data_IF_219454188356
#
_entry.id   IF_219454188356
#
_cell.length_a   1.000
_cell.length_b   1.000
_cell.length_c   1.000
_cell.angle_alpha   90.00
_cell.angle_beta   90.00
_cell.angle_gamma   90.00
#
_symmetry.space_group_name_H-M   'P 1'
#
loop_
_entity.id
_entity.type
_entity.pdbx_description
1 polymer ?
#
# COMPACT_ATOMS: atom_id res chain seq x y z
N UNK A 1 3.91 16.45 -31.02
CA UNK A 1 4.25 15.13 -30.14
C UNK A 1 2.55 15.41 -29.47
N UNK A 2 1.54 15.15 -29.81
CA UNK A 2 -0.08 15.98 -28.95
C UNK A 2 0.30 14.50 -28.28
N UNK A 3 0.04 15.15 -26.52
CA UNK A 3 -0.20 13.97 -25.76
C UNK A 3 -1.88 14.03 -25.81
N UNK A 4 -2.87 12.95 -26.87
CA UNK A 4 -3.51 12.52 -26.73
C UNK A 4 -4.32 12.26 -25.38
N UNK A 5 -5.01 13.95 -24.86
CA UNK A 5 -5.29 13.66 -23.80
C UNK A 5 -6.08 12.84 -22.77
N UNK A 6 -5.35 12.31 -21.96
CA UNK A 6 -6.08 11.05 -20.41
C UNK A 6 -6.85 12.16 -20.01
N UNK A 7 -8.13 12.89 -20.52
CA UNK A 7 -8.37 13.97 -19.73
C UNK A 7 -9.32 13.53 -18.48
N UNK A 8 -9.62 12.23 -18.32
CA UNK A 8 -9.97 11.70 -17.39
C UNK A 8 -9.68 10.80 -16.50
N UNK A 9 -8.56 9.79 -16.83
CA UNK A 9 -8.33 8.80 -16.05
C UNK A 9 -7.50 9.18 -14.53
N UNK A 10 -6.10 10.26 -15.34
CA UNK A 10 -5.29 10.57 -14.59
C UNK A 10 -6.04 12.32 -13.46
N UNK A 11 -7.66 12.33 -13.55
CA UNK A 11 -8.00 13.48 -12.52
C UNK A 11 -7.41 12.82 -11.31
N UNK A 12 -7.76 13.68 -10.45
CA UNK A 12 -7.13 13.21 -8.78
C UNK A 12 -8.77 12.47 -8.54
N UNK A 13 -10.06 13.13 -8.69
CA UNK A 13 -11.53 12.42 -8.46
C UNK A 13 -11.49 10.64 -8.73
N UNK A 14 -10.39 10.29 -9.31
CA UNK A 14 -10.24 8.81 -10.19
C UNK A 14 -9.16 8.21 -9.78
N UNK A 15 -8.56 8.69 -8.89
CA UNK A 15 -7.18 8.40 -8.59
C UNK A 15 -7.02 6.96 -7.62
N UNK A 16 -6.38 5.95 -8.45
CA UNK A 16 -5.96 4.44 -7.54
C UNK A 16 -4.82 4.67 -6.46
N UNK A 17 -5.29 3.71 -5.55
CA UNK A 17 -3.62 3.33 -4.39
C UNK A 17 -3.02 3.27 -5.78
N UNK A 18 -1.45 4.22 -4.98
CA UNK A 18 -0.11 4.35 -5.45
C UNK A 18 0.55 3.00 -5.07
N UNK A 19 1.94 2.71 -6.09
CA UNK A 19 2.17 1.40 -5.72
C UNK A 19 3.48 1.25 -4.58
N UNK A 20 3.55 2.69 -3.86
CA UNK A 20 4.33 2.88 -2.61
C UNK A 20 3.39 2.01 -1.23
N UNK A 21 1.92 2.75 -1.66
CA UNK A 21 1.20 2.39 -0.24
C UNK A 21 0.38 0.94 -0.20
N UNK A 22 0.26 0.45 -1.79
CA UNK A 22 0.28 -1.43 -1.71
C UNK A 22 1.25 -1.92 -0.81
N UNK A 23 2.78 -1.69 -1.62
CA UNK A 23 4.07 -2.17 -0.70
C UNK A 23 3.88 -1.92 0.62
N UNK A 24 3.10 -0.80 1.03
CA UNK A 24 2.84 -0.58 2.68
C UNK A 24 1.70 -1.31 3.15
N UNK A 25 0.32 -1.27 2.16
CA UNK A 25 -0.26 -3.00 2.91
C UNK A 25 0.06 -4.25 3.24
N UNK A 26 1.19 -4.48 1.90
CA UNK A 26 1.61 -6.30 1.89
C UNK A 26 2.82 -6.00 3.11
N UNK A 27 3.27 -4.75 3.29
CA UNK A 27 4.10 -5.19 4.59
C UNK A 27 3.58 -5.12 6.21
N UNK A 28 2.51 -4.20 6.24
CA UNK A 28 1.48 -4.24 7.24
C UNK A 28 0.76 -4.90 7.11
N UNK A 29 -0.04 -5.84 8.40
CA UNK A 29 -1.46 -5.73 8.15
C UNK A 29 -2.22 -4.80 8.93
N UNK A 30 -1.62 -4.04 9.61
CA UNK A 30 -2.42 -2.70 10.00
C UNK A 30 -2.81 -1.89 9.41
N UNK A 31 -2.27 -1.40 8.23
CA UNK A 31 -2.37 -0.67 7.16
C UNK A 31 -3.36 -1.10 6.36
N UNK A 32 -3.74 -2.39 5.93
CA UNK A 32 -4.66 -3.05 4.86
C UNK A 32 -5.95 -2.78 5.72
N UNK A 33 -5.57 -2.89 6.65
CA UNK A 33 -7.11 -3.64 7.61
C UNK A 33 -7.30 -1.58 7.92
N UNK A 34 -6.94 -0.64 8.19
CA UNK A 34 -7.05 0.45 8.47
C UNK A 34 -7.93 0.97 6.96
N UNK A 35 -7.18 1.02 5.59
CA UNK A 35 -7.69 0.74 4.52
C UNK A 35 -9.46 0.52 4.25
N UNK A 36 -9.10 -0.82 4.81
CA UNK A 36 -10.85 -1.74 4.57
C UNK A 36 -11.52 -1.02 5.40
N UNK A 37 -11.03 -0.10 6.66
CA UNK A 37 -12.07 0.68 7.74
C UNK A 37 -12.77 1.50 7.07
N UNK A 38 -12.13 2.63 6.18
CA UNK A 38 -12.62 3.49 5.44
C UNK A 38 -13.25 3.60 3.96
N UNK A 39 -13.59 2.13 4.38
CA UNK A 39 -14.88 1.79 3.13
C UNK A 39 -15.76 1.20 3.47
N UNK A 40 -17.07 1.78 3.91
CA UNK A 40 -18.58 0.95 4.02
C UNK A 40 -18.82 -0.29 3.58
N UNK A 41 -19.29 -1.23 3.93
CA UNK A 41 -19.59 -2.66 3.81
C UNK A 41 -20.10 -2.47 2.68
N UNK A 42 -21.27 -1.87 2.78
CA UNK A 42 -23.05 -1.78 1.90
C UNK A 42 -22.22 -1.99 0.10
N UNK A 43 -21.26 0.08 0.32
CA UNK A 43 -21.15 0.21 -0.60
C UNK A 43 -19.77 -0.03 -2.00
N UNK A 44 -19.51 -1.59 -0.96
CA UNK A 44 -18.50 -2.38 -2.01
C UNK A 44 -19.06 -2.99 -2.67
N UNK A 45 -18.53 -3.91 -3.85
CA UNK A 45 -18.36 -5.01 -4.92
C UNK A 45 -18.68 -6.00 -4.17
N UNK A 46 -19.88 -7.03 -3.80
CA UNK A 46 -19.83 -8.18 -3.50
C UNK A 46 -19.27 -7.86 -1.93
N UNK A 47 -20.04 -7.53 -1.07
CA UNK A 47 -20.10 -6.70 0.48
C UNK A 47 -18.48 -6.90 0.70
N UNK A 48 -17.62 -6.40 -0.04
CA UNK A 48 -16.42 -6.47 0.11
C UNK A 48 -15.73 -7.68 0.73
N UNK A 49 -15.77 -9.04 0.15
CA UNK A 49 -15.64 -9.72 0.75
C UNK A 49 -14.48 -10.23 0.13
N UNK A 50 -14.54 -10.35 -1.60
CA UNK A 50 -13.86 -10.49 -2.76
C UNK A 50 -12.55 -9.46 -3.17
N UNK A 51 -11.12 -8.83 -2.33
CA UNK A 51 -10.24 -8.13 -2.67
C UNK A 51 -9.15 -8.47 -3.28
N UNK A 52 -8.25 -7.40 -4.06
CA UNK A 52 -7.43 -8.23 -4.62
C UNK A 52 -6.47 -6.32 -3.71
N UNK A 53 -5.31 -7.11 -3.34
CA UNK A 53 -4.27 -6.16 -2.21
C UNK A 53 -3.52 -5.29 -3.19
N UNK A 54 -3.03 -6.11 -4.44
CA UNK A 54 -1.66 -5.88 -4.87
C UNK A 54 -2.71 -4.71 -5.95
N UNK A 55 -3.92 -5.12 -6.47
CA UNK A 55 -4.64 -4.26 -7.60
C UNK A 55 -5.51 -3.13 -7.05
N UNK A 56 -5.29 -3.13 -5.33
CA UNK A 56 -6.32 -2.54 -4.86
C UNK A 56 -7.88 -2.82 -5.28
N UNK A 57 -8.34 -3.77 -5.45
CA UNK A 57 -9.68 -3.89 -6.68
C UNK A 57 -10.58 -4.98 -5.72
N UNK A 58 -11.75 -4.23 -5.51
CA UNK A 58 -13.20 -5.11 -5.24
C UNK A 58 -13.22 -6.10 -6.01
N UNK A 59 -14.38 -7.21 -5.69
CA UNK A 59 -15.26 -7.61 -7.05
C UNK A 59 -16.42 -8.73 -6.23
N UNK A 60 -16.98 -8.57 -6.98
CA UNK A 60 -18.29 -9.44 -6.35
C UNK A 60 -18.48 -10.95 -6.37
N UNK A 61 -17.86 -11.43 -6.89
CA UNK A 61 -17.51 -13.30 -7.24
C UNK A 61 -16.14 -13.82 -7.02
N UNK A 62 -16.24 -14.74 -6.23
CA UNK A 62 -14.65 -15.45 -6.17
C UNK A 62 -14.16 -15.74 -7.33
N UNK A 63 -15.26 -16.29 -8.32
CA UNK A 63 -14.47 -16.68 -9.74
C UNK A 63 -13.63 -15.77 -10.70
N UNK A 64 -14.47 -14.37 -9.96
CA UNK A 64 -13.91 -13.65 -10.77
C UNK A 64 -12.13 -12.61 -10.56
N UNK A 65 -12.26 -13.22 -8.90
CA UNK A 65 -11.03 -13.02 -8.50
C UNK A 65 -10.20 -13.62 -9.04
N UNK A 66 -10.34 -14.91 -8.93
CA UNK A 66 -9.52 -16.27 -9.53
C UNK A 66 -8.59 -15.91 -10.67
N UNK A 67 -9.72 -15.22 -11.98
CA UNK A 67 -9.61 -15.27 -12.73
C UNK A 67 -9.01 -13.83 -13.49
N UNK A 68 -8.87 -12.67 -12.43
CA UNK A 68 -8.08 -11.64 -12.45
C UNK A 68 -6.75 -11.71 -12.02
N UNK A 69 -6.57 -12.51 -10.75
CA UNK A 69 -5.24 -13.27 -10.44
C UNK A 69 -4.46 -13.92 -11.56
N UNK A 70 -5.32 -14.63 -12.65
CA UNK A 70 -4.08 -15.22 -13.41
C UNK A 70 -4.14 -14.23 -14.96
N UNK A 71 -4.71 -13.09 -14.86
CA UNK A 71 -4.57 -11.78 -15.68
C UNK A 71 -3.43 -11.41 -16.06
N UNK A 72 -3.17 -11.40 -17.27
CA UNK A 72 -2.05 -9.83 -17.27
C UNK A 72 -2.01 -8.72 -16.73
N UNK A 73 -2.96 -7.96 -16.63
CA UNK A 73 -2.57 -6.86 -15.44
C UNK A 73 -2.04 -6.59 -14.15
N UNK A 74 -2.78 -7.93 -13.66
CA UNK A 74 -2.24 -8.04 -12.39
C UNK A 74 -0.91 -8.73 -12.10
N UNK A 75 -0.16 -9.45 -13.25
CA UNK A 75 0.42 -9.81 -13.39
C UNK A 75 2.15 -8.80 -13.54
N UNK A 76 1.39 -8.02 -14.03
CA UNK A 76 2.28 -6.49 -14.41
C UNK A 76 2.25 -5.76 -13.22
N UNK A 77 1.35 -5.87 -12.15
CA UNK A 77 1.00 -5.03 -11.10
C UNK A 77 2.48 -5.41 -9.86
N UNK A 78 1.97 -7.37 -9.93
CA UNK A 78 2.74 -7.30 -9.45
C UNK A 78 4.59 -7.39 -9.38
N UNK A 79 4.68 -7.48 -10.64
CA UNK A 79 6.30 -7.43 -10.95
C UNK A 79 6.42 -5.60 -10.56
N UNK A 80 5.90 -4.98 -10.76
CA UNK A 80 5.88 -3.00 -10.57
C UNK A 80 6.15 -3.14 -8.96
N UNK A 81 5.32 -3.93 -8.20
CA UNK A 81 5.98 -3.88 -6.87
C UNK A 81 6.99 -4.70 -5.91
N UNK A 82 6.79 -5.93 -7.04
CA UNK A 82 8.37 -6.46 -6.89
C UNK A 82 9.60 -5.79 -7.21
N UNK A 83 9.49 -5.03 -8.02
CA UNK A 83 10.64 -3.48 -8.64
C UNK A 83 11.35 -2.92 -7.37
N UNK A 84 9.98 -2.65 -6.64
CA UNK A 84 10.00 -1.85 -5.90
C UNK A 84 9.22 -0.64 -5.64
N UNK A 85 8.69 0.48 -4.83
CA UNK A 85 8.19 1.95 -5.25
C UNK A 85 9.59 2.31 -5.68
N UNK A 86 9.15 3.67 -6.48
CA UNK A 86 10.53 4.57 -6.45
C UNK A 86 9.95 5.20 -5.28
N UNK A 87 10.43 6.18 -4.49
CA UNK A 87 10.77 6.81 -3.22
C UNK A 87 11.56 8.02 -3.54
N UNK A 88 10.67 9.33 -2.77
CA UNK A 88 10.99 10.84 -2.55
C UNK A 88 12.42 10.99 -2.40
N UNK A 89 12.64 10.30 -1.32
CA UNK A 89 14.41 10.11 -0.93
C UNK A 89 15.36 9.41 -2.22
N UNK A 90 14.97 8.85 -2.68
CA UNK A 90 15.78 8.49 -4.51
C UNK A 90 15.57 9.40 -5.31
N UNK A 91 14.86 10.33 -5.46
CA UNK A 91 14.49 11.41 -6.27
C UNK A 91 15.55 12.75 -5.64
N UNK A 92 15.68 12.84 -4.59
CA UNK A 92 16.76 13.84 -3.53
C UNK A 92 17.71 13.55 -3.70
N UNK A 93 18.18 12.03 -3.64
CA UNK A 93 19.31 11.38 -3.83
C UNK A 93 19.69 11.36 -4.95
N UNK A 94 19.20 11.29 -6.31
CA UNK A 94 19.33 11.29 -7.18
C UNK A 94 20.24 12.99 -8.20
N UNK A 95 19.32 14.03 -7.08
CA UNK A 95 19.69 15.44 -7.25
C UNK A 95 20.75 15.82 -6.26
N UNK A 96 21.63 14.87 -5.62
CA UNK A 96 22.68 14.86 -4.68
C UNK A 96 22.02 15.97 -3.51
N UNK A 97 20.99 15.75 -3.15
CA UNK A 97 20.07 16.09 -1.64
C UNK A 97 19.98 15.07 -0.58
N UNK A 98 20.57 14.57 -0.15
CA UNK A 98 20.48 13.49 1.13
C UNK A 98 20.08 13.91 2.31
N UNK A 99 18.97 13.73 2.76
CA UNK A 99 18.59 13.99 4.25
C UNK A 99 19.67 13.06 5.73
N UNK A 100 20.60 13.44 5.49
CA UNK A 100 21.41 13.09 6.84
C UNK A 100 20.93 13.13 7.79
N UNK A 101 20.01 12.49 8.01
CA UNK A 101 19.38 12.36 9.97
C UNK A 101 20.17 11.62 10.69
N UNK A 102 21.33 11.84 11.03
CA UNK A 102 22.79 10.87 11.64
C UNK A 102 21.76 9.88 12.36
N UNK A 103 22.47 8.95 13.01
CA UNK A 103 22.24 7.65 13.48
C UNK A 103 21.61 7.82 14.88
N UNK A 104 20.21 7.96 14.64
CA UNK A 104 19.51 7.92 16.03
C UNK A 104 20.04 7.04 17.38
N UNK A 105 20.59 7.09 17.88
CA UNK A 105 21.03 6.47 19.07
C UNK A 105 19.52 5.88 19.73
N UNK A 106 18.96 4.54 19.02
CA UNK A 106 17.84 3.99 19.80
C UNK A 106 18.61 3.49 21.40
N UNK A 107 18.32 4.73 22.86
CA UNK A 107 18.58 4.20 23.73
C UNK A 107 17.00 3.01 24.07
N UNK A 108 17.47 2.08 24.14
CA UNK A 108 17.07 0.94 24.72
C UNK A 108 16.68 1.87 26.51
N UNK A 109 16.08 2.06 27.03
CA UNK A 109 15.87 1.75 27.90
C UNK A 109 15.34 0.49 28.60
N UNK A 110 15.91 -0.15 29.08
CA UNK A 110 15.12 -1.51 29.97
C UNK A 110 14.76 -1.06 31.02
N UNK A 111 13.47 -1.13 31.45
CA UNK A 111 12.76 -1.19 32.21
C UNK A 111 12.55 -2.18 32.77
N UNK A 112 13.22 -2.95 34.04
CA UNK A 112 12.95 -3.01 35.17
C UNK A 112 12.05 -2.83 36.09
N UNK A 113 11.20 -3.39 35.45
CA UNK A 113 9.66 -3.18 36.86
C UNK A 113 9.65 -4.60 37.98
N UNK A 114 9.98 -4.52 38.98
CA UNK A 114 9.90 -5.46 40.35
C UNK A 114 8.79 -5.41 40.55
N UNK A 115 7.91 -5.76 39.98
CA UNK A 115 6.55 -6.33 40.98
C UNK A 115 6.81 -7.22 41.73
N UNK A 116 7.08 -6.78 43.33
CA UNK A 116 6.92 -7.42 44.40
C UNK A 116 5.21 -7.03 44.52
N UNK A 117 5.16 -8.88 44.73
CA UNK A 117 3.68 -9.56 44.95
C UNK A 117 4.15 -9.68 46.62
N UNK A 118 3.19 -8.92 47.62
CA UNK A 118 3.16 -8.85 48.70
C UNK A 118 1.74 -9.58 49.18
N UNK A 119 1.67 -10.56 50.17
CA UNK A 119 1.16 -11.81 50.33
C UNK A 119 -0.58 -11.18 50.83
#
# INVERSE_FOLDING_TARGET
MGVTNKRTITKTRRKTRDVDQVKADILSPKHLKQFQETKAIEDLPGLGRHYCVECAKWFDTDSALVVHQKGKPHKRRVKQIAEGPYTQEEAEAAVGLRTDNGDRKCTFADGDNDVAMDA
#
